data_IF_541386828581
#
_entry.id   IF_541386828581
#
_cell.length_a   1.000
_cell.length_b   1.000
_cell.length_c   1.000
_cell.angle_alpha   90.00
_cell.angle_beta   90.00
_cell.angle_gamma   90.00
#
_symmetry.space_group_name_H-M   'P 1'
#
loop_
_entity.id
_entity.type
_entity.pdbx_description
1 polymer ?
#
# COMPACT_ATOMS: atom_id res chain seq x y z
N UNK A 1 4.03 18.22 1.47
CA UNK A 1 3.44 17.51 0.95
C UNK A 1 2.31 18.34 0.65
N UNK A 2 1.55 18.81 1.99
CA UNK A 2 0.22 19.70 2.09
C UNK A 2 0.30 20.97 1.47
N UNK A 3 1.30 21.84 1.28
CA UNK A 3 1.90 22.99 0.64
C UNK A 3 1.99 22.70 -0.90
N UNK A 4 2.28 21.25 -1.01
CA UNK A 4 2.59 21.11 -2.67
C UNK A 4 0.63 20.72 -3.19
N UNK A 5 -0.45 20.39 -2.56
CA UNK A 5 -1.69 19.84 -2.60
C UNK A 5 -1.88 18.68 -2.35
N UNK A 6 -0.69 17.93 -2.07
CA UNK A 6 -0.84 16.65 -2.10
C UNK A 6 -1.34 16.17 -0.46
N UNK A 7 -2.26 15.24 -0.43
CA UNK A 7 -2.86 14.74 1.48
C UNK A 7 -2.37 13.21 0.95
N UNK A 8 -2.40 12.81 1.91
CA UNK A 8 -2.15 11.23 2.61
C UNK A 8 -2.79 11.14 3.34
N UNK A 9 -4.27 10.00 3.29
CA UNK A 9 -4.58 8.88 4.02
C UNK A 9 -4.48 7.84 4.43
N UNK A 10 -4.68 7.39 6.15
CA UNK A 10 -3.69 6.82 6.67
C UNK A 10 -4.85 5.30 6.77
N UNK A 11 -4.26 4.13 6.74
CA UNK A 11 -5.25 2.99 6.45
C UNK A 11 -4.80 2.13 7.62
N UNK A 12 -5.11 1.02 7.94
CA UNK A 12 -5.07 0.19 8.68
C UNK A 12 -4.91 -1.57 7.88
N UNK A 13 -3.23 -2.22 8.24
CA UNK A 13 -3.26 -3.33 7.17
C UNK A 13 -4.03 -4.27 7.92
N UNK A 14 -4.83 -4.06 9.18
CA UNK A 14 -5.50 -5.36 9.74
C UNK A 14 -6.86 -5.13 9.53
N UNK A 15 -7.53 -4.25 8.71
CA UNK A 15 -8.85 -3.96 8.29
C UNK A 15 -8.36 -3.61 6.82
N UNK A 16 -8.65 -4.11 6.10
CA UNK A 16 -8.75 -3.85 4.97
C UNK A 16 -9.97 -2.78 4.23
N UNK A 17 -10.93 -2.88 4.62
CA UNK A 17 -11.92 -1.85 4.53
C UNK A 17 -11.61 -0.30 4.82
N UNK A 18 -10.54 0.20 5.23
CA UNK A 18 -9.66 0.99 6.05
C UNK A 18 -9.32 1.49 4.44
N UNK A 19 -8.68 0.89 3.61
CA UNK A 19 -8.16 1.49 2.40
C UNK A 19 -9.41 1.59 1.23
N UNK A 20 -10.06 0.72 1.44
CA UNK A 20 -11.00 0.69 0.06
C UNK A 20 -12.20 2.08 0.64
N UNK A 21 -12.55 2.62 1.94
CA UNK A 21 -13.17 3.08 2.25
C UNK A 21 -12.27 4.81 2.00
N UNK A 22 -11.52 4.95 2.01
CA UNK A 22 -10.47 6.45 1.56
C UNK A 22 -10.06 6.38 0.12
N UNK A 23 -10.26 5.78 -0.73
CA UNK A 23 -10.13 5.83 -2.07
C UNK A 23 -11.60 6.78 -2.49
N UNK A 24 -10.94 7.95 -3.25
CA UNK A 24 -12.03 8.58 -4.12
C UNK A 24 -10.98 9.01 -5.11
N UNK A 25 -12.03 10.09 -6.24
CA UNK A 25 -11.29 10.37 -7.85
C UNK A 25 -10.52 11.39 -7.40
N UNK A 26 -9.85 11.62 -6.18
CA UNK A 26 -8.18 12.04 -6.11
C UNK A 26 -7.34 11.51 -5.72
N UNK A 27 -7.59 10.25 -5.63
CA UNK A 27 -6.46 9.02 -4.82
C UNK A 27 -5.65 8.69 -6.15
N UNK A 28 -4.52 8.83 -6.03
CA UNK A 28 -3.42 8.13 -6.97
C UNK A 28 -2.21 7.30 -7.22
N UNK A 29 -2.56 6.78 -5.80
CA UNK A 29 -1.72 5.60 -5.48
C UNK A 29 -1.90 5.02 -4.35
N UNK A 30 -1.61 3.07 -4.16
CA UNK A 30 -1.42 3.14 -2.77
C UNK A 30 0.07 2.60 -2.70
N UNK A 31 0.38 2.87 -0.94
CA UNK A 31 1.73 2.76 -0.76
C UNK A 31 1.72 2.25 0.91
N UNK A 32 2.48 0.93 0.61
CA UNK A 32 2.58 -0.16 1.78
C UNK A 32 4.05 -0.30 1.55
N UNK A 33 4.43 -0.73 3.09
CA UNK A 33 5.82 -1.09 3.51
C UNK A 33 5.33 -2.89 3.68
N UNK A 34 6.16 -3.48 2.45
CA UNK A 34 6.12 -5.03 2.89
C UNK A 34 6.39 -5.87 3.86
N UNK A 35 7.54 -4.96 4.92
CA UNK A 35 7.90 -5.31 5.93
C UNK A 35 8.00 -3.72 7.08
N UNK A 36 7.09 -3.39 7.93
CA UNK A 36 7.45 -2.30 8.55
C UNK A 36 8.10 -2.16 9.50
N UNK A 37 8.68 -0.80 9.30
CA UNK A 37 9.59 0.07 10.11
C UNK A 37 9.14 0.50 11.61
N UNK A 38 9.36 0.67 13.01
CA UNK A 38 10.24 -0.07 13.51
C UNK A 38 9.66 -1.86 14.19
N UNK A 39 8.33 -1.73 13.53
CA UNK A 39 7.77 -2.77 14.30
C UNK A 39 7.54 -4.36 13.71
N UNK A 40 8.12 -4.23 12.64
CA UNK A 40 8.02 -5.87 11.95
C UNK A 40 6.76 -5.98 11.92
N UNK A 41 6.11 -5.13 10.77
CA UNK A 41 4.55 -5.54 10.96
C UNK A 41 4.49 -6.35 9.18
N UNK A 42 3.81 -7.00 9.11
CA UNK A 42 3.99 -7.31 7.59
C UNK A 42 2.46 -7.04 6.84
N UNK A 43 2.02 -6.85 5.69
CA UNK A 43 1.32 -6.55 4.66
C UNK A 43 0.80 -7.34 3.85
N UNK A 44 -0.63 -7.83 3.70
CA UNK A 44 -1.23 -8.73 2.70
C UNK A 44 -0.90 -7.94 1.29
N UNK A 45 -0.02 -8.40 0.75
CA UNK A 45 0.07 -7.71 -0.69
C UNK A 45 -0.94 -7.60 -1.65
N UNK A 46 -0.87 -9.12 -1.94
CA UNK A 46 -2.32 -9.64 -2.72
C UNK A 46 -3.19 -9.24 -3.09
N UNK A 47 -3.85 -8.84 -1.15
CA UNK A 47 -5.05 -8.42 -1.23
C UNK A 47 -4.84 -7.05 -1.04
N UNK A 48 -4.31 -6.14 -1.02
CA UNK A 48 -4.31 -4.78 -1.42
C UNK A 48 -3.73 -4.33 -2.85
N UNK A 49 -3.02 -5.65 -3.10
CA UNK A 49 -3.03 -5.50 -5.19
C UNK A 49 -4.50 -5.43 -5.39
N UNK A 50 -5.37 -6.58 -5.29
CA UNK A 50 -6.84 -6.78 -5.71
C UNK A 50 -7.64 -4.87 -5.76
N UNK A 51 -7.31 -4.48 -4.77
CA UNK A 51 -7.79 -3.33 -3.80
C UNK A 51 -7.85 -2.33 -5.18
N UNK A 52 -6.41 -2.18 -5.26
CA UNK A 52 -5.79 -1.02 -6.47
C UNK A 52 -6.05 -1.45 -7.57
N UNK A 53 -6.12 -2.48 -8.25
CA UNK A 53 -6.41 -3.30 -9.27
C UNK A 53 -8.15 -2.98 -9.73
N UNK A 54 -9.30 -2.73 -8.79
CA UNK A 54 -10.43 -3.01 -8.59
C UNK A 54 -10.61 -1.41 -8.86
N UNK A 55 -9.89 -0.43 -8.52
CA UNK A 55 -9.72 0.67 -8.50
C UNK A 55 -9.22 1.05 -9.69
N UNK A 56 -7.72 0.43 -10.44
CA UNK A 56 -7.29 1.19 -11.27
C UNK A 56 -6.40 2.12 -10.80
N UNK A 57 -5.81 2.26 -9.82
CA UNK A 57 -4.82 2.85 -9.22
C UNK A 57 -3.54 1.88 -8.92
N UNK A 58 -2.15 2.77 -9.33
CA UNK A 58 -1.01 1.94 -8.73
C UNK A 58 -0.61 1.10 -7.41
N UNK A 59 -0.25 0.26 -7.17
CA UNK A 59 0.44 -0.34 -5.83
C UNK A 59 1.92 -0.02 -5.47
N UNK A 60 2.40 1.04 -5.15
CA UNK A 60 3.95 0.63 -4.30
C UNK A 60 3.75 0.43 -3.48
N UNK A 61 5.27 -0.49 -3.17
CA UNK A 61 5.76 -1.19 -2.47
C UNK A 61 7.00 -1.08 -1.96
N UNK A 62 6.75 -0.37 -0.77
CA UNK A 62 8.52 -0.82 0.07
C UNK A 62 9.37 -1.63 0.45
N UNK A 63 10.05 -2.15 -0.32
CA UNK A 63 10.63 -3.69 -0.41
C UNK A 63 11.90 -3.72 0.88
N UNK A 64 12.45 -2.06 1.62
CA UNK A 64 13.65 -2.24 1.22
C UNK A 64 14.05 -3.04 2.53
N UNK A 65 13.31 -3.11 3.63
CA UNK A 65 13.90 -4.27 4.98
C UNK A 65 13.94 -5.69 4.22
N UNK A 66 13.12 -6.20 3.39
CA UNK A 66 12.59 -7.85 3.22
C UNK A 66 13.68 -7.70 2.29
N UNK A 67 14.08 -6.70 1.52
CA UNK A 67 14.73 -7.23 -0.60
C UNK A 67 14.05 -8.51 -0.76
N UNK A 68 14.46 -8.32 -2.40
CA UNK A 68 13.47 -8.87 -3.42
C UNK A 68 14.15 -10.59 -3.05
N UNK A 69 15.16 -10.82 -2.20
CA UNK A 69 15.14 -12.34 -1.90
C UNK A 69 14.18 -12.80 -1.04
N UNK A 70 14.04 -12.48 -0.34
CA UNK A 70 12.98 -12.78 0.79
C UNK A 70 11.50 -12.37 0.06
N UNK A 71 11.01 -11.02 -0.20
CA UNK A 71 9.61 -10.71 -1.19
C UNK A 71 9.71 -10.34 -2.30
N UNK A 72 9.27 -10.64 -3.07
CA UNK A 72 9.06 -10.46 -4.72
C UNK A 72 7.84 -9.44 -5.04
N UNK A 73 7.68 -8.20 -4.51
CA UNK A 73 6.25 -7.69 -4.49
C UNK A 73 5.47 -7.78 -6.33
N UNK A 74 6.15 -7.84 -6.54
CA UNK A 74 5.52 -7.95 -8.43
C UNK A 74 5.13 -9.34 -8.71
N UNK A 75 5.32 -9.84 -8.03
CA UNK A 75 4.41 -11.23 -7.97
C UNK A 75 3.26 -11.77 -7.07
N UNK A 76 3.02 -10.63 -6.88
CA UNK A 76 1.57 -10.31 -5.34
C UNK A 76 0.72 -9.18 -6.21
N UNK A 77 0.99 -8.55 -6.51
CA UNK A 77 0.09 -7.39 -7.26
C UNK A 77 0.12 -6.68 -8.44
#
# INVERSE_FOLDING_TARGET
FKNYGWEVRWADVNDLSTFESQIDDKTKAIFIESLANPGGVFVDIEKIGDIARRHGLPLIVDNTLASPYLVRPIEHG
#
